data_IF_547363048465
#
_entry.id   IF_547363048465
#
_cell.length_a   1.000
_cell.length_b   1.000
_cell.length_c   1.000
_cell.angle_alpha   90.00
_cell.angle_beta   90.00
_cell.angle_gamma   90.00
#
_symmetry.space_group_name_H-M   'P 1'
#
loop_
_entity.id
_entity.type
_entity.pdbx_description
1 polymer ?
#
# COMPACT_ATOMS: atom_id res chain seq x y z
N UNK A 1 1.24 -9.57 13.31
CA UNK A 1 -0.03 -8.89 12.72
C UNK A 1 -0.34 -7.81 12.09
N UNK A 2 -0.49 -7.35 10.83
CA UNK A 2 -0.71 -6.16 10.00
C UNK A 2 -1.86 -5.69 10.15
N UNK A 3 -2.40 -4.61 10.15
CA UNK A 3 -3.47 -3.34 10.90
C UNK A 3 -3.39 -2.37 9.31
N UNK A 4 -4.62 -1.88 8.66
CA UNK A 4 -4.75 -0.85 7.75
C UNK A 4 -5.82 -0.47 8.60
N UNK A 5 -6.03 0.74 8.64
CA UNK A 5 -7.19 1.22 9.40
C UNK A 5 -7.46 2.55 8.99
N UNK A 6 -8.55 3.40 9.45
CA UNK A 6 -9.40 4.51 8.49
C UNK A 6 -8.72 5.86 9.40
N UNK A 7 -8.30 5.44 11.05
CA UNK A 7 -7.54 6.51 11.85
C UNK A 7 -6.49 5.76 12.52
N UNK A 8 -5.26 6.48 12.03
CA UNK A 8 -4.00 5.91 12.42
C UNK A 8 -3.48 6.20 13.72
N UNK A 9 -3.55 7.62 13.84
CA UNK A 9 -3.40 8.55 15.42
C UNK A 9 -4.61 7.85 16.75
N UNK A 10 -5.62 7.56 16.64
CA UNK A 10 -6.68 6.84 17.20
C UNK A 10 -6.16 5.48 17.55
N UNK A 11 -5.62 4.48 16.56
CA UNK A 11 -5.41 3.45 16.57
C UNK A 11 -3.65 3.19 17.15
N UNK A 12 -2.82 4.30 17.16
CA UNK A 12 -2.38 3.96 17.57
C UNK A 12 -2.16 4.03 19.13
N UNK A 13 -2.81 5.31 19.35
CA UNK A 13 -3.25 5.53 20.96
C UNK A 13 -3.60 4.20 21.62
N UNK A 14 -4.61 3.58 21.00
CA UNK A 14 -5.34 2.22 21.56
C UNK A 14 -3.88 1.07 21.69
N UNK A 15 -3.49 0.81 20.44
CA UNK A 15 -2.29 -0.07 21.10
C UNK A 15 -1.03 0.79 21.51
N UNK A 16 -0.74 2.22 21.65
CA UNK A 16 0.12 2.19 23.11
C UNK A 16 -0.44 1.67 24.30
N UNK A 17 -1.34 2.65 24.83
CA UNK A 17 -2.27 1.59 25.79
C UNK A 17 -2.73 0.38 26.32
N UNK A 18 -2.59 -0.26 25.06
CA UNK A 18 -2.58 -1.70 25.57
C UNK A 18 -1.23 -2.53 25.76
N UNK A 19 -0.06 -1.46 26.12
CA UNK A 19 1.55 -1.96 25.79
C UNK A 19 1.69 -2.81 24.65
N UNK A 20 1.29 -2.65 23.91
CA UNK A 20 1.64 -3.52 22.80
C UNK A 20 2.41 -2.85 21.48
N UNK A 21 3.54 -3.49 21.56
CA UNK A 21 4.65 -3.49 20.61
C UNK A 21 4.34 -3.20 19.24
N UNK A 22 4.64 -2.28 17.98
CA UNK A 22 4.11 -2.35 16.66
C UNK A 22 5.17 -1.21 16.27
N UNK A 23 4.92 -1.19 14.67
CA UNK A 23 5.51 -0.59 13.91
C UNK A 23 5.06 -0.05 12.69
N UNK A 24 4.92 1.24 12.33
CA UNK A 24 4.25 1.84 11.64
C UNK A 24 4.57 2.30 10.06
N UNK A 25 4.24 1.83 9.05
CA UNK A 25 4.61 2.01 7.37
C UNK A 25 3.36 2.88 6.78
N UNK A 26 4.04 3.49 5.98
CA UNK A 26 3.20 4.22 5.00
C UNK A 26 2.63 3.89 3.79
N UNK A 27 1.80 3.36 3.43
CA UNK A 27 0.92 2.97 2.20
C UNK A 27 0.85 3.68 1.12
N UNK A 28 0.84 3.16 -0.17
CA UNK A 28 0.89 3.99 -1.30
C UNK A 28 -0.40 2.99 -1.65
N UNK A 29 -1.60 3.83 -2.29
CA UNK A 29 -2.38 3.45 -2.37
C UNK A 29 -2.49 3.42 -4.16
N UNK A 30 -2.30 2.36 -4.82
CA UNK A 30 -2.68 2.24 -6.45
C UNK A 30 -3.89 2.11 -6.58
N UNK A 31 -4.43 2.71 -7.64
CA UNK A 31 -5.56 2.57 -8.48
C UNK A 31 -5.46 1.80 -9.90
N UNK A 32 -5.98 1.40 -9.75
CA UNK A 32 -5.82 -0.37 -11.34
C UNK A 32 -7.10 -0.33 -11.93
N UNK A 33 -6.90 -0.34 -12.84
CA UNK A 33 -8.17 -0.83 -13.84
C UNK A 33 -8.40 -2.41 -13.31
N UNK A 34 -9.71 -2.71 -13.62
CA UNK A 34 -10.53 -3.74 -12.85
C UNK A 34 -10.57 -5.04 -14.27
N UNK A 35 -8.96 -4.99 -14.61
CA UNK A 35 -8.64 -6.28 -15.54
C UNK A 35 -7.66 -7.19 -15.24
N UNK A 36 -7.06 -8.06 -16.17
CA UNK A 36 -6.01 -9.11 -15.35
C UNK A 36 -4.74 -8.30 -16.13
N UNK A 37 -3.75 -8.53 -15.20
CA UNK A 37 -2.55 -8.07 -15.58
C UNK A 37 -2.13 -6.69 -15.08
N UNK A 38 -3.27 -6.07 -14.39
CA UNK A 38 -2.82 -4.58 -14.27
C UNK A 38 -1.86 -4.77 -13.06
N UNK A 39 -2.13 -5.53 -11.73
CA UNK A 39 -1.58 -5.30 -10.86
C UNK A 39 0.53 -5.70 -11.28
N UNK A 40 0.32 -6.84 -12.47
CA UNK A 40 1.95 -7.77 -12.63
C UNK A 40 2.55 -5.83 -13.92
N UNK A 41 1.69 -4.86 -14.01
CA UNK A 41 2.17 -3.87 -15.20
C UNK A 41 2.65 -3.34 -14.20
N UNK A 42 2.10 -2.77 -12.97
CA UNK A 42 2.39 -2.07 -11.59
C UNK A 42 3.49 -2.93 -10.86
N UNK A 43 3.95 -3.81 -10.78
CA UNK A 43 4.81 -4.53 -10.53
C UNK A 43 6.08 -4.60 -10.97
N UNK A 44 5.84 -4.41 -12.39
CA UNK A 44 6.88 -4.53 -13.68
C UNK A 44 7.52 -2.77 -13.26
N UNK A 45 6.38 -1.68 -13.59
CA UNK A 45 6.97 -0.45 -13.35
C UNK A 45 7.98 -0.31 -12.04
N UNK A 46 7.21 -0.61 -10.99
CA UNK A 46 8.26 -0.67 -9.83
C UNK A 46 9.77 -1.47 -9.46
N UNK A 47 9.62 -3.00 -10.13
CA UNK A 47 11.05 -3.85 -10.22
C UNK A 47 11.76 -3.16 -11.33
N UNK A 48 11.67 -2.51 -12.73
CA UNK A 48 12.43 -1.35 -13.48
C UNK A 48 13.34 -0.84 -12.28
N UNK A 49 12.35 -0.10 -11.68
CA UNK A 49 12.84 1.53 -10.61
C UNK A 49 13.69 0.61 -9.35
N UNK A 50 13.93 -0.56 -9.17
CA UNK A 50 14.82 -1.36 -8.13
C UNK A 50 13.93 -1.23 -6.80
N UNK A 51 12.57 -0.67 -6.89
CA UNK A 51 11.46 -1.03 -5.40
C UNK A 51 11.21 -2.37 -5.16
N UNK A 52 11.28 -2.76 -4.11
CA UNK A 52 10.51 -4.11 -3.66
C UNK A 52 9.59 -3.93 -2.83
N UNK A 53 8.15 -4.77 -3.43
CA UNK A 53 7.03 -4.93 -2.57
C UNK A 53 7.21 -5.48 -1.24
N UNK A 54 7.06 -5.14 -0.70
CA UNK A 54 7.04 -5.81 1.44
C UNK A 54 5.77 -6.23 1.42
N UNK A 55 4.61 -5.97 0.78
CA UNK A 55 3.66 -6.22 0.79
C UNK A 55 2.15 -5.69 -0.05
N UNK A 56 0.77 -6.44 -0.28
CA UNK A 56 0.11 -5.79 -1.18
C UNK A 56 -1.28 -6.19 -0.27
N UNK A 57 -2.05 -4.94 -0.28
CA UNK A 57 -3.33 -5.47 0.21
C UNK A 57 -4.71 -4.71 -1.00
N UNK A 58 -5.35 -5.64 -0.98
CA UNK A 58 -7.11 -5.21 -1.59
C UNK A 58 -7.80 -4.44 -0.72
N UNK A 59 -8.26 -3.19 -1.36
CA UNK A 59 -8.58 -2.11 0.04
C UNK A 59 -10.17 -2.22 -0.35
N UNK A 60 -10.24 -1.81 -1.62
CA UNK A 60 -11.66 -1.45 -2.10
C UNK A 60 -11.55 -2.13 -3.65
N UNK A 61 -13.21 -2.18 -4.07
CA UNK A 61 -13.48 -1.75 -5.71
C UNK A 61 -14.55 -0.87 -6.13
N UNK A 62 -14.47 -0.18 -7.10
CA UNK A 62 -14.94 0.49 -8.12
C UNK A 62 -15.70 -0.26 -9.32
N UNK A 63 -16.59 -0.06 -9.90
CA UNK A 63 -16.93 -0.35 -11.14
C UNK A 63 -16.20 -0.95 -12.38
N UNK A 64 -14.72 -0.10 -12.55
CA UNK A 64 -13.76 0.05 -13.38
C UNK A 64 -12.61 0.27 -12.84
N UNK A 65 -12.36 -0.11 -11.39
CA UNK A 65 -10.78 0.01 -10.71
C UNK A 65 -10.92 -1.13 -9.40
N UNK A 66 -9.93 -1.14 -9.41
CA UNK A 66 -9.30 -1.78 -8.04
C UNK A 66 -8.58 -1.01 -7.35
N UNK A 67 -8.92 -0.61 -5.84
CA UNK A 67 -7.29 0.13 -5.32
C UNK A 67 -6.66 -1.08 -4.23
N UNK A 68 -5.51 -0.82 -4.63
CA UNK A 68 -4.60 -1.49 -3.89
C UNK A 68 -3.57 -1.13 -2.99
N UNK A 69 -3.42 -1.15 -1.56
CA UNK A 69 -2.61 -0.62 -0.71
C UNK A 69 -0.99 -1.20 -0.70
N UNK A 70 0.32 -0.44 -0.90
CA UNK A 70 1.42 -1.55 -1.16
C UNK A 70 1.79 -0.58 0.13
N UNK A 71 3.09 -1.35 0.40
CA UNK A 71 4.07 -1.65 1.08
C UNK A 71 5.05 -1.30 0.12
N UNK A 72 6.38 -0.65 -0.02
CA UNK A 72 7.19 -0.25 -0.76
C UNK A 72 8.74 0.12 0.03
N UNK A 73 9.63 -0.87 -0.42
CA UNK A 73 11.15 -0.12 0.08
C UNK A 73 11.32 1.56 0.08
N UNK A 74 10.76 2.01 -1.61
CA UNK A 74 10.81 3.76 -1.06
C UNK A 74 9.53 4.27 -1.75
N UNK A 75 8.89 4.70 -0.46
CA UNK A 75 7.42 5.32 -0.99
C UNK A 75 7.94 6.65 -1.94
N UNK A 76 8.56 7.66 -1.74
CA UNK A 76 8.91 8.75 -2.65
C UNK A 76 9.19 8.18 -4.23
N UNK A 77 9.93 7.16 -4.21
CA UNK A 77 10.31 6.61 -5.32
C UNK A 77 9.35 6.10 -6.76
N UNK A 78 8.22 5.44 -5.94
CA UNK A 78 7.48 4.50 -5.90
C UNK A 78 5.92 5.56 -6.49
N UNK A 79 5.83 6.81 -6.06
CA UNK A 79 4.75 7.48 -6.52
C UNK A 79 5.32 8.12 -7.66
N UNK A 80 6.42 8.55 -7.76
CA UNK A 80 7.32 9.10 -9.04
C UNK A 80 7.54 8.77 -9.91
N UNK A 81 7.20 7.13 -9.88
CA UNK A 81 7.29 6.00 -11.22
C UNK A 81 6.27 5.70 -11.60
N UNK A 82 5.41 5.64 -10.74
CA UNK A 82 3.72 5.09 -10.53
C UNK A 82 3.24 6.58 -11.28
N UNK A 83 3.20 7.66 -10.89
CA UNK A 83 2.72 9.08 -11.15
C UNK A 83 1.61 9.08 -10.64
N UNK A 84 1.19 8.98 -9.51
CA UNK A 84 0.79 8.99 -8.31
C UNK A 84 0.93 10.24 -7.41
#
# INVERSE_FOLDING_TARGET
MRLVTSDPEKSRESLKKADLEFSERNLLVARLEDKPGELARVSDELAKAGINIDAAYMLDKDSKHVHVALAVSDEQKARNVLKL
#
